data_IF_302167498491
#
_entry.id   IF_302167498491
#
_cell.length_a   1.000
_cell.length_b   1.000
_cell.length_c   1.000
_cell.angle_alpha   90.00
_cell.angle_beta   90.00
_cell.angle_gamma   90.00
#
_symmetry.space_group_name_H-M   'P 1'
#
loop_
_entity.id
_entity.type
_entity.pdbx_description
1 polymer ?
#
# COMPACT_ATOMS: atom_id res chain seq x y z
N UNK A 1 -11.09 -27.75 -33.30
CA UNK A 1 -10.33 -28.37 -32.28
C UNK A 1 -9.56 -28.97 -32.76
N UNK A 2 -7.97 -28.57 -32.09
CA UNK A 2 -6.69 -29.36 -32.65
C UNK A 2 -6.66 -30.38 -32.13
N UNK A 3 -6.10 -31.53 -32.85
CA UNK A 3 -5.54 -33.07 -32.27
C UNK A 3 -4.14 -32.74 -31.55
N UNK A 4 -3.94 -33.15 -30.42
CA UNK A 4 -2.62 -33.27 -29.64
C UNK A 4 -2.00 -34.90 -29.14
N UNK A 5 -1.29 -34.83 -29.14
CA UNK A 5 -0.44 -36.23 -28.14
C UNK A 5 -0.72 -35.46 -26.34
N UNK A 6 -0.79 -37.11 -25.84
CA UNK A 6 -0.87 -36.54 -24.57
C UNK A 6 0.95 -36.89 -24.33
N UNK A 7 0.86 -35.62 -23.25
CA UNK A 7 2.88 -35.82 -22.83
C UNK A 7 2.74 -37.20 -22.33
N UNK A 8 2.28 -37.87 -22.05
CA UNK A 8 2.02 -39.32 -21.08
C UNK A 8 2.70 -40.59 -21.75
N UNK A 9 1.27 -40.68 -22.04
CA UNK A 9 0.80 -41.88 -23.04
C UNK A 9 0.94 -41.89 -24.73
N UNK A 10 1.22 -40.61 -24.97
CA UNK A 10 1.38 -40.57 -26.71
C UNK A 10 0.16 -40.69 -27.36
N UNK A 11 -0.86 -41.12 -27.10
CA UNK A 11 -2.26 -41.23 -27.82
C UNK A 11 -2.56 -40.07 -28.15
N UNK A 12 -3.67 -39.93 -29.16
CA UNK A 12 -3.88 -38.53 -29.69
C UNK A 12 -5.22 -38.13 -28.82
N UNK A 13 -5.23 -37.05 -28.41
CA UNK A 13 -6.48 -36.53 -27.70
C UNK A 13 -6.75 -35.01 -27.79
N UNK A 14 -8.11 -34.75 -27.72
CA UNK A 14 -7.77 -32.85 -27.90
C UNK A 14 -6.94 -31.98 -27.10
N UNK A 15 -6.45 -30.73 -27.42
CA UNK A 15 -5.99 -30.10 -27.00
C UNK A 15 -6.67 -29.35 -26.30
N UNK A 16 -7.75 -28.95 -25.74
CA UNK A 16 -8.63 -28.66 -24.84
C UNK A 16 -9.04 -29.83 -23.45
N UNK A 17 -8.82 -31.20 -23.96
CA UNK A 17 -8.79 -32.18 -22.65
C UNK A 17 -8.77 -31.58 -21.69
N UNK A 18 -9.54 -31.62 -20.11
CA UNK A 18 -8.73 -31.72 -19.03
C UNK A 18 -8.53 -32.98 -18.24
N UNK A 19 -8.53 -33.80 -18.91
CA UNK A 19 -7.90 -35.30 -18.57
C UNK A 19 -7.97 -36.00 -19.72
N UNK A 20 -6.87 -37.34 -19.78
CA UNK A 20 -6.23 -37.73 -20.93
C UNK A 20 -7.40 -39.42 -20.42
N UNK A 21 -8.72 -39.58 -21.89
CA UNK A 21 -9.26 -40.79 -21.32
C UNK A 21 -8.29 -42.39 -21.75
N UNK A 22 -7.19 -42.43 -21.73
CA UNK A 22 -6.59 -43.35 -22.32
C UNK A 22 -5.72 -43.60 -20.94
N UNK A 23 -5.05 -42.91 -19.83
CA UNK A 23 -3.94 -43.13 -19.30
C UNK A 23 -4.50 -42.16 -17.83
N UNK A 24 -5.38 -41.26 -17.81
CA UNK A 24 -6.07 -39.84 -16.43
C UNK A 24 -5.32 -39.45 -16.44
N UNK A 25 -4.07 -39.24 -16.97
CA UNK A 25 -3.10 -37.94 -16.77
C UNK A 25 -3.84 -36.42 -16.75
N UNK A 26 -3.49 -35.56 -16.06
CA UNK A 26 -4.32 -33.84 -15.67
C UNK A 26 -3.81 -33.64 -16.81
N UNK A 27 -3.83 -32.70 -17.69
CA UNK A 27 -4.22 -31.31 -18.74
C UNK A 27 -3.64 -32.41 -19.93
N UNK A 28 -3.31 -33.23 -20.70
CA UNK A 28 -2.61 -34.31 -21.04
C UNK A 28 -1.77 -33.23 -22.83
N UNK A 29 -2.49 -32.00 -23.15
CA UNK A 29 -1.65 -31.44 -23.89
C UNK A 29 -0.86 -29.93 -23.51
N UNK A 30 -0.60 -29.80 -22.49
CA UNK A 30 -0.09 -28.53 -21.54
C UNK A 30 1.77 -29.45 -21.52
N UNK A 31 2.27 -28.57 -22.26
CA UNK A 31 3.77 -29.36 -22.62
C UNK A 31 4.14 -27.83 -21.55
N UNK A 32 5.63 -28.54 -21.07
CA UNK A 32 6.55 -27.71 -20.21
C UNK A 32 6.80 -26.44 -21.16
N UNK A 33 6.93 -26.37 -22.34
CA UNK A 33 7.25 -25.42 -23.23
C UNK A 33 6.41 -24.60 -23.58
N UNK A 34 5.04 -24.53 -23.08
CA UNK A 34 4.26 -23.52 -23.40
C UNK A 34 4.37 -22.19 -22.35
N UNK A 35 5.33 -22.57 -20.77
CA UNK A 35 5.17 -22.29 -19.64
C UNK A 35 6.25 -20.98 -20.21
N UNK A 36 7.42 -21.67 -20.83
CA UNK A 36 8.75 -21.17 -21.17
C UNK A 36 8.62 -20.49 -22.27
N UNK A 37 7.60 -20.48 -23.47
CA UNK A 37 7.15 -19.84 -24.50
C UNK A 37 6.33 -18.38 -24.15
N UNK A 38 5.46 -18.63 -22.81
CA UNK A 38 4.59 -17.15 -22.17
C UNK A 38 5.58 -16.77 -21.59
N UNK A 39 6.64 -17.24 -20.73
CA UNK A 39 7.60 -16.36 -20.22
C UNK A 39 8.25 -15.42 -20.93
N UNK A 40 9.20 -16.01 -21.85
CA UNK A 40 10.21 -15.79 -23.34
C UNK A 40 8.89 -14.05 -23.91
N UNK A 41 7.84 -14.38 -24.00
CA UNK A 41 7.06 -13.36 -24.73
C UNK A 41 6.97 -12.38 -23.79
N UNK A 42 6.62 -12.16 -21.98
CA UNK A 42 6.61 -11.25 -21.75
C UNK A 42 8.17 -10.64 -21.31
N UNK A 43 9.42 -11.15 -21.40
CA UNK A 43 10.29 -10.90 -21.30
C UNK A 43 10.43 -9.88 -22.51
N UNK A 44 10.07 -10.01 -23.90
CA UNK A 44 10.33 -9.38 -24.69
C UNK A 44 8.76 -8.30 -25.09
N UNK A 45 8.26 -8.38 -24.14
CA UNK A 45 7.33 -7.36 -23.73
C UNK A 45 7.75 -6.08 -23.34
N UNK A 46 8.23 -6.96 -22.20
CA UNK A 46 8.78 -6.40 -20.68
C UNK A 46 10.21 -5.58 -21.37
N UNK A 47 11.07 -6.31 -22.16
CA UNK A 47 11.76 -5.26 -22.51
C UNK A 47 11.96 -4.57 -23.78
N UNK A 48 10.82 -4.20 -24.77
CA UNK A 48 10.23 -3.80 -25.54
C UNK A 48 9.73 -2.47 -25.02
N UNK A 49 9.01 -2.88 -24.05
CA UNK A 49 8.57 -1.44 -23.08
C UNK A 49 9.46 -0.66 -22.51
N UNK A 50 10.43 -1.29 -21.88
CA UNK A 50 11.64 -0.85 -21.42
C UNK A 50 12.55 0.47 -21.96
N UNK A 51 13.00 -0.53 -23.70
CA UNK A 51 13.38 0.41 -24.31
C UNK A 51 12.34 1.75 -25.09
N UNK A 52 11.21 0.89 -25.47
CA UNK A 52 10.09 1.96 -25.83
C UNK A 52 9.47 3.28 -24.77
N UNK A 53 9.76 2.77 -23.38
CA UNK A 53 9.80 4.28 -22.49
C UNK A 53 10.90 4.65 -22.01
N UNK A 54 12.01 3.78 -22.37
CA UNK A 54 13.44 3.89 -21.81
C UNK A 54 14.09 5.15 -22.46
N UNK A 55 12.85 6.47 -22.71
CA UNK A 55 13.84 7.74 -23.14
C UNK A 55 12.98 8.59 -22.54
N UNK A 56 13.12 9.00 -21.07
CA UNK A 56 12.29 10.01 -20.00
C UNK A 56 12.53 9.49 -19.00
N UNK A 57 13.49 9.95 -17.90
CA UNK A 57 14.03 10.02 -16.85
C UNK A 57 14.12 8.63 -15.88
N UNK A 58 15.16 8.60 -15.27
CA UNK A 58 15.52 7.79 -14.46
C UNK A 58 14.53 7.86 -13.39
N UNK A 59 13.67 6.83 -13.38
CA UNK A 59 12.68 6.85 -12.08
C UNK A 59 13.75 5.78 -11.42
N UNK A 60 14.82 6.65 -10.48
CA UNK A 60 15.38 6.43 -9.74
C UNK A 60 14.61 5.70 -8.64
N UNK A 61 14.74 4.69 -8.15
CA UNK A 61 14.23 3.89 -7.08
C UNK A 61 14.78 4.50 -5.84
N UNK A 62 14.30 5.25 -5.49
CA UNK A 62 14.28 6.55 -4.05
C UNK A 62 14.22 5.62 -3.22
N UNK A 63 14.98 4.27 -3.18
CA UNK A 63 15.56 3.97 -1.63
C UNK A 63 16.52 4.01 -1.45
N UNK A 64 17.16 5.15 -1.74
CA UNK A 64 17.98 5.81 -0.63
C UNK A 64 16.96 7.08 0.23
N UNK A 65 17.54 6.16 1.49
CA UNK A 65 16.87 7.46 2.87
C UNK A 65 18.32 8.59 2.48
N UNK A 66 17.08 9.27 2.06
CA UNK A 66 17.71 10.59 1.53
C UNK A 66 18.14 11.15 2.80
N UNK A 67 19.51 11.73 3.16
CA UNK A 67 19.88 12.48 4.41
C UNK A 67 18.87 13.19 5.06
N UNK A 68 18.17 13.22 6.43
CA UNK A 68 17.58 13.79 7.42
C UNK A 68 17.50 15.48 6.65
N UNK A 69 16.37 15.30 6.23
CA UNK A 69 15.93 16.89 5.09
C UNK A 69 16.11 17.40 7.04
N UNK A 70 17.50 18.41 6.63
CA UNK A 70 17.27 19.88 7.50
C UNK A 70 16.37 20.50 7.92
N UNK A 71 15.30 20.69 8.73
CA UNK A 71 14.03 21.93 8.56
C UNK A 71 14.44 22.85 9.45
N UNK A 72 14.37 23.74 9.17
CA UNK A 72 14.13 25.23 10.30
C UNK A 72 12.81 25.02 10.79
N UNK A 73 13.29 25.09 12.43
CA UNK A 73 11.85 24.53 13.13
C UNK A 73 10.52 25.65 13.36
N UNK A 74 10.89 26.52 12.30
CA UNK A 74 9.36 27.58 11.90
C UNK A 74 9.29 26.65 10.59
N UNK A 75 10.09 26.08 9.63
CA UNK A 75 9.33 25.26 8.70
C UNK A 75 8.72 24.47 9.15
N UNK A 76 7.16 24.73 9.01
CA UNK A 76 6.46 23.20 9.11
C UNK A 76 5.89 22.36 8.45
N UNK A 77 5.90 22.86 7.34
CA UNK A 77 5.86 21.64 6.27
C UNK A 77 6.73 21.64 6.47
N UNK A 78 8.20 21.57 5.82
CA UNK A 78 9.22 21.04 5.84
C UNK A 78 9.42 19.58 7.16
N UNK A 79 8.86 20.32 8.39
CA UNK A 79 8.67 19.12 9.48
C UNK A 79 7.72 18.62 9.35
N UNK A 80 6.27 18.54 8.34
CA UNK A 80 5.34 17.67 8.53
C UNK A 80 5.73 16.76 7.85
N UNK A 81 6.36 17.03 6.38
CA UNK A 81 7.16 16.25 5.53
C UNK A 81 8.01 15.07 5.59
N UNK A 82 8.87 15.38 6.75
CA UNK A 82 10.14 14.74 7.24
C UNK A 82 9.69 14.14 8.65
N UNK A 83 8.38 14.21 9.08
CA UNK A 83 8.31 13.34 10.38
C UNK A 83 6.79 12.63 9.95
N UNK A 84 6.29 12.86 9.11
CA UNK A 84 5.10 12.15 9.03
C UNK A 84 4.80 10.70 8.50
N UNK A 85 6.07 9.70 8.49
CA UNK A 85 6.27 8.84 8.41
C UNK A 85 6.34 8.00 9.53
N UNK A 86 6.95 8.51 10.52
CA UNK A 86 7.69 8.10 12.15
C UNK A 86 6.31 8.22 12.64
N UNK A 87 5.49 9.39 12.73
CA UNK A 87 4.52 10.23 13.32
C UNK A 87 3.48 9.26 13.13
N UNK A 88 3.14 8.29 11.95
CA UNK A 88 1.88 8.28 11.98
C UNK A 88 1.58 6.83 12.58
N UNK A 89 2.33 5.87 12.68
CA UNK A 89 2.14 4.95 12.89
C UNK A 89 1.71 4.65 14.56
N UNK A 90 2.41 5.48 15.80
CA UNK A 90 2.10 5.87 16.72
C UNK A 90 1.35 6.80 17.17
N UNK A 91 0.87 7.78 16.07
CA UNK A 91 -0.30 8.75 16.48
C UNK A 91 -1.74 7.95 15.87
N UNK A 92 -1.81 6.94 15.07
CA UNK A 92 -2.99 5.51 14.67
C UNK A 92 -2.50 5.20 15.64
N UNK A 93 -2.14 4.11 16.24
CA UNK A 93 -2.17 3.45 17.73
C UNK A 93 -3.08 4.53 18.54
N UNK A 94 -2.85 5.52 19.12
CA UNK A 94 -2.98 6.41 19.68
C UNK A 94 -4.36 6.72 20.14
N UNK A 95 -5.05 7.18 18.99
CA UNK A 95 -6.30 7.53 18.44
C UNK A 95 -7.38 6.00 18.38
N UNK A 96 -6.62 5.12 17.66
CA UNK A 96 -7.49 3.60 18.36
C UNK A 96 -8.15 3.65 19.59
N UNK A 97 -7.00 3.94 20.07
CA UNK A 97 -7.31 3.72 22.17
C UNK A 97 -8.47 4.19 22.67
N UNK A 98 -8.66 5.54 21.60
CA UNK A 98 -9.66 6.34 22.21
C UNK A 98 -11.40 5.85 21.70
N UNK A 99 -11.20 4.55 20.57
CA UNK A 99 -12.57 4.52 20.35
C UNK A 99 -12.99 3.51 21.66
N UNK A 100 -14.32 3.43 22.14
CA UNK A 100 -14.86 2.66 22.88
C UNK A 100 -15.60 1.16 22.29
N UNK A 101 -15.70 1.45 20.76
CA UNK A 101 -16.09 0.08 20.44
C UNK A 101 -15.08 0.22 18.79
N UNK A 102 -15.54 -0.77 17.85
CA UNK A 102 -14.99 -1.01 16.65
C UNK A 102 -14.98 0.82 16.00
N UNK A 103 -13.34 0.46 15.21
CA UNK A 103 -13.31 1.53 14.65
C UNK A 103 -12.59 0.75 12.91
N UNK A 104 -12.22 1.98 11.98
CA UNK A 104 -12.52 1.45 10.64
C UNK A 104 -11.35 3.26 9.88
N UNK A 105 -10.15 2.50 9.52
CA UNK A 105 -9.42 3.68 8.72
C UNK A 105 -9.90 3.78 7.48
N UNK A 106 -10.30 4.53 6.77
CA UNK A 106 -10.62 4.79 5.03
C UNK A 106 -9.52 5.75 4.51
N UNK A 107 -8.23 5.88 4.98
CA UNK A 107 -7.44 6.77 4.15
C UNK A 107 -7.38 5.86 3.18
N UNK A 108 -7.41 4.65 2.37
CA UNK A 108 -7.33 3.96 1.88
C UNK A 108 -5.51 3.84 1.15
N UNK A 109 -4.91 2.68 0.05
CA UNK A 109 -4.09 2.09 0.44
C UNK A 109 -3.07 3.06 0.26
N UNK A 110 -2.80 4.29 -0.76
CA UNK A 110 -1.80 5.40 -0.60
C UNK A 110 -2.20 6.52 -0.13
N UNK A 111 -3.23 6.55 0.62
CA UNK A 111 -3.45 8.21 1.46
C UNK A 111 -2.93 8.15 2.60
N UNK A 112 -2.89 8.79 2.83
CA UNK A 112 -2.71 9.75 4.08
C UNK A 112 -3.71 10.15 5.44
N UNK A 113 -3.56 9.02 6.45
CA UNK A 113 -3.94 9.25 7.13
C UNK A 113 -4.16 11.27 7.80
N UNK A 114 -3.03 11.19 7.85
CA UNK A 114 -3.09 12.79 8.37
C UNK A 114 -2.47 13.85 7.06
N UNK A 115 -3.70 14.67 7.58
CA UNK A 115 -3.58 15.56 5.55
C UNK A 115 -3.53 17.34 6.32
N UNK A 116 -3.47 17.39 7.19
CA UNK A 116 -3.29 19.10 8.27
C UNK A 116 -2.15 18.59 9.09
N UNK A 117 -1.32 20.04 9.21
CA UNK A 117 -0.95 20.16 10.21
C UNK A 117 -0.81 21.51 10.82
N UNK A 118 -0.28 21.44 12.13
CA UNK A 118 0.01 23.28 13.25
C UNK A 118 1.38 23.02 13.36
N UNK A 119 2.14 23.94 13.15
CA UNK A 119 3.48 23.70 13.29
C UNK A 119 3.45 24.60 15.08
N UNK A 120 4.18 23.90 16.55
CA UNK A 120 3.83 24.45 17.98
C UNK A 120 5.84 25.18 17.77
N UNK A 121 6.41 25.49 17.61
CA UNK A 121 7.92 26.32 17.39
C UNK A 121 8.13 26.16 18.79
N UNK A 122 8.05 26.75 19.53
CA UNK A 122 8.03 26.96 21.03
C UNK A 122 7.92 25.91 22.35
N UNK A 123 7.72 25.00 21.75
CA UNK A 123 7.39 23.57 22.66
C UNK A 123 8.07 22.04 21.44
N UNK A 124 8.89 22.77 20.08
CA UNK A 124 9.18 21.91 19.60
C UNK A 124 8.12 20.66 18.98
N UNK A 125 6.89 20.74 18.92
CA UNK A 125 5.83 19.77 18.64
C UNK A 125 5.35 20.27 17.12
N UNK A 126 4.78 19.12 16.66
CA UNK A 126 3.76 18.89 15.67
C UNK A 126 2.07 18.63 15.95
N UNK A 127 0.85 19.44 15.44
CA UNK A 127 -0.08 18.83 15.48
C UNK A 127 -0.78 17.91 14.24
N UNK A 128 -0.42 16.75 14.04
CA UNK A 128 -0.62 16.24 13.05
C UNK A 128 -2.41 15.65 13.12
N UNK A 129 -3.14 16.25 12.07
CA UNK A 129 -4.63 16.07 11.84
C UNK A 129 -5.42 15.61 10.70
N UNK A 130 -6.35 14.71 10.89
CA UNK A 130 -7.08 13.85 9.69
C UNK A 130 -8.23 13.67 10.41
N UNK A 131 -9.35 13.08 9.28
CA UNK A 131 -10.58 12.70 9.53
C UNK A 131 -10.89 11.39 8.53
N UNK A 132 -9.96 10.49 8.64
CA UNK A 132 -10.22 9.00 7.70
C UNK A 132 -10.13 8.09 8.59
N UNK A 133 -11.22 8.14 9.55
CA UNK A 133 -11.40 7.40 10.70
C UNK A 133 -12.87 7.41 10.88
N UNK A 134 -13.43 6.44 11.09
CA UNK A 134 -14.80 5.99 11.24
C UNK A 134 -14.87 5.39 12.93
N UNK A 135 -15.80 5.66 13.57
CA UNK A 135 -15.69 5.02 15.05
C UNK A 135 -17.11 4.72 15.19
N UNK A 136 -17.32 3.58 15.77
CA UNK A 136 -18.44 2.64 15.81
C UNK A 136 -19.27 2.93 17.03
N UNK A 137 -20.81 3.35 17.28
CA UNK A 137 -21.11 4.10 18.44
C UNK A 137 -22.27 2.57 18.92
N UNK A 138 -22.97 2.98 20.08
CA UNK A 138 -24.00 1.93 20.54
C UNK A 138 -25.05 1.28 19.75
N UNK A 139 -24.89 1.89 18.70
CA UNK A 139 -26.12 1.60 17.79
C UNK A 139 -25.23 0.73 16.87
N UNK A 140 -24.04 0.46 16.63
CA UNK A 140 -23.45 -0.10 15.62
C UNK A 140 -23.24 0.96 14.12
N UNK A 141 -23.69 2.43 14.55
CA UNK A 141 -23.11 3.07 13.11
C UNK A 141 -21.83 4.03 13.30
N UNK A 142 -21.50 3.51 11.99
CA UNK A 142 -20.27 4.17 11.77
C UNK A 142 -20.17 5.78 11.54
N UNK A 143 -19.66 6.41 12.50
CA UNK A 143 -19.70 7.86 12.55
C UNK A 143 -18.37 8.31 12.55
N UNK A 144 -17.90 9.33 11.31
CA UNK A 144 -16.45 9.82 11.11
C UNK A 144 -16.00 10.72 12.22
N UNK A 145 -14.63 10.28 12.37
CA UNK A 145 -14.30 11.24 13.47
C UNK A 145 -13.14 12.40 12.74
N UNK A 146 -12.70 13.39 13.44
CA UNK A 146 -11.67 14.53 13.31
C UNK A 146 -10.83 13.91 14.58
N UNK A 147 -9.24 13.87 14.30
CA UNK A 147 -8.89 13.98 15.14
C UNK A 147 -7.62 14.25 14.92
N UNK A 148 -6.47 14.42 15.73
CA UNK A 148 -5.36 15.93 16.08
C UNK A 148 -4.14 14.80 17.31
N UNK A 149 -3.35 14.94 16.79
CA UNK A 149 -1.86 13.79 17.08
C UNK A 149 -0.59 14.92 17.55
N UNK A 150 -0.78 14.94 18.88
CA UNK A 150 0.21 16.31 19.20
C UNK A 150 1.49 15.50 19.51
N UNK A 151 2.82 15.73 18.57
CA UNK A 151 3.93 15.01 18.13
C UNK A 151 5.15 15.63 18.68
N UNK A 152 5.86 15.31 19.64
CA UNK A 152 7.26 15.92 19.68
C UNK A 152 8.33 15.50 19.42
N UNK A 153 9.25 16.27 18.47
CA UNK A 153 10.11 16.25 17.52
C UNK A 153 11.15 16.14 18.05
N UNK A 154 11.76 15.70 19.05
CA UNK A 154 12.79 15.94 19.90
C UNK A 154 13.01 14.38 20.48
N UNK A 155 11.82 14.04 21.73
CA UNK A 155 11.96 12.31 21.94
C UNK A 155 10.76 11.40 21.35
N UNK A 156 10.84 12.30 19.90
CA UNK A 156 9.74 11.28 18.84
C UNK A 156 9.05 10.31 19.20
N UNK A 157 7.58 10.98 19.91
CA UNK A 157 7.24 10.41 20.91
C UNK A 157 5.47 11.13 20.52
N UNK A 158 4.39 10.29 21.28
CA UNK A 158 2.87 11.04 21.09
C UNK A 158 2.62 11.96 22.26
N UNK A 159 2.68 13.10 22.71
CA UNK A 159 2.20 13.75 24.03
C UNK A 159 0.60 13.91 23.98
N UNK A 160 0.30 14.02 22.94
CA UNK A 160 -1.52 14.51 23.34
C UNK A 160 -2.62 13.73 22.17
N UNK A 161 -3.59 13.07 22.08
CA UNK A 161 -4.43 12.93 21.45
C UNK A 161 -5.98 13.72 21.57
N UNK A 162 -6.60 13.72 20.56
CA UNK A 162 -7.94 14.30 20.62
C UNK A 162 -8.41 13.79 19.43
N UNK A 163 -10.13 13.27 19.66
CA UNK A 163 -10.60 13.01 18.87
C UNK A 163 -12.02 13.46 19.09
N UNK A 164 -12.57 14.07 18.05
CA UNK A 164 -14.15 14.60 18.15
C UNK A 164 -14.99 13.82 17.06
N UNK A 165 -16.49 13.99 16.88
CA UNK A 165 -17.27 13.81 15.52
C UNK A 165 -17.24 14.47 14.70
N UNK A 166 -17.23 14.49 13.32
CA UNK A 166 -16.85 15.38 11.89
C UNK A 166 -15.96 14.78 11.45
N UNK A 167 -15.93 15.54 10.18
CA UNK A 167 -15.40 15.71 8.66
C UNK A 167 -14.25 17.06 8.68
N UNK A 168 -13.29 17.04 8.17
CA UNK A 168 -12.18 18.23 7.97
C UNK A 168 -13.13 18.71 6.37
#
# INVERSE_FOLDING_TARGET
>A
MAMTTCKECKKEVSDRAKVCPHCGVKKPGERWWHALAGFAVLIVIGTGAYFYFGSGDSVEATDKASPPKQCAATDGQCLFEANLAEASYPCKKQIEKTSKYDFEWNDGVFGLAFTHFRNVPEKGQLVFTGDKVKFTNGFNAKVNMIYSCTYDLKSKSVVDVSVKEGRL
#
